data_IF_457812073324
#
_entry.id   IF_457812073324
#
_cell.length_a   1.000
_cell.length_b   1.000
_cell.length_c   1.000
_cell.angle_alpha   90.00
_cell.angle_beta   90.00
_cell.angle_gamma   90.00
#
_symmetry.space_group_name_H-M   'P 1'
#
loop_
_entity.id
_entity.type
_entity.pdbx_description
1 polymer ?
#
# COMPACT_ATOMS: atom_id res chain seq x y z
N UNK A 1 -6.52 7.67 -17.59
CA UNK A 1 -8.34 7.63 -17.21
C UNK A 1 -8.59 6.39 -16.46
N UNK A 2 -9.56 6.39 -16.20
CA UNK A 2 -9.64 4.67 -15.60
C UNK A 2 -11.01 3.80 -16.32
N UNK A 3 -11.07 4.59 -17.44
CA UNK A 3 -11.97 3.80 -18.21
C UNK A 3 -13.45 3.61 -17.74
N UNK A 4 -13.69 2.77 -17.83
CA UNK A 4 -15.51 1.94 -17.69
C UNK A 4 -15.12 1.87 -15.93
N UNK A 5 -14.09 1.96 -15.17
CA UNK A 5 -14.18 1.84 -13.36
C UNK A 5 -15.12 3.24 -13.24
N UNK A 6 -15.69 2.29 -11.77
CA UNK A 6 -16.32 3.96 -11.01
C UNK A 6 -15.11 4.04 -10.16
N UNK A 7 -13.89 3.80 -10.51
CA UNK A 7 -12.83 4.84 -9.96
C UNK A 7 -12.15 6.05 -10.71
N UNK A 8 -12.11 7.36 -10.39
CA UNK A 8 -12.12 8.39 -11.23
C UNK A 8 -10.31 8.13 -11.47
N UNK A 9 -9.58 7.78 -10.98
CA UNK A 9 -8.23 7.15 -11.46
C UNK A 9 -7.66 6.26 -11.26
N UNK A 10 -7.04 5.68 -12.25
CA UNK A 10 -5.86 4.53 -11.62
C UNK A 10 -4.70 5.39 -12.23
N UNK A 11 -3.70 4.62 -11.15
CA UNK A 11 -2.53 5.35 -10.94
C UNK A 11 -1.64 3.78 -11.44
N UNK A 12 -0.72 3.98 -12.39
CA UNK A 12 0.06 2.74 -12.13
C UNK A 12 1.45 3.15 -11.67
N UNK A 13 1.64 2.10 -11.53
CA UNK A 13 2.87 1.80 -10.31
C UNK A 13 3.46 0.41 -10.51
N UNK A 14 5.22 0.95 -10.74
CA UNK A 14 6.12 -0.53 -10.89
C UNK A 14 6.82 -0.33 -9.57
N UNK A 15 6.45 -1.75 -8.86
CA UNK A 15 7.16 -2.06 -8.18
C UNK A 15 8.80 -2.74 -8.50
N UNK A 16 9.50 -3.35 -7.26
CA UNK A 16 10.83 -3.93 -8.18
C UNK A 16 10.62 -4.96 -8.22
N UNK A 17 11.62 -6.13 -8.69
CA UNK A 17 11.60 -7.50 -8.70
C UNK A 17 12.13 -7.71 -7.65
N UNK A 18 11.98 -8.49 -6.48
CA UNK A 18 12.77 -9.08 -5.95
C UNK A 18 14.06 -9.95 -6.00
N UNK A 19 14.98 -9.79 -5.74
CA UNK A 19 16.69 -10.28 -5.92
C UNK A 19 17.22 -10.08 -4.39
N UNK A 20 16.68 -10.36 -3.02
CA UNK A 20 17.27 -10.50 -1.41
C UNK A 20 17.15 -9.53 -0.88
N UNK A 21 16.54 -8.49 -1.63
CA UNK A 21 16.56 -7.33 -0.64
C UNK A 21 17.59 -6.63 -0.17
N UNK A 22 19.19 -7.06 -1.36
CA UNK A 22 20.18 -6.26 -1.09
C UNK A 22 20.08 -4.96 -2.10
N UNK A 23 19.47 -4.74 -2.77
CA UNK A 23 19.75 -4.06 -4.45
C UNK A 23 18.94 -2.53 -4.09
N UNK A 24 17.96 -2.32 -2.74
CA UNK A 24 17.10 -1.13 -2.69
C UNK A 24 15.58 -1.38 -2.70
N UNK A 25 15.21 -2.76 -2.55
CA UNK A 25 14.15 -3.00 -3.03
C UNK A 25 13.57 -2.31 -1.61
N UNK A 26 13.70 -2.17 -0.77
CA UNK A 26 12.69 -1.73 0.18
C UNK A 26 12.36 -0.45 -0.04
N UNK A 27 13.42 0.57 -0.74
CA UNK A 27 13.09 2.36 -1.33
C UNK A 27 12.52 2.35 -2.21
N UNK A 28 12.72 1.41 -3.41
CA UNK A 28 12.06 1.25 -4.32
C UNK A 28 10.31 0.91 -4.06
N UNK A 29 10.61 -0.06 -3.56
CA UNK A 29 8.82 -0.52 -3.33
C UNK A 29 7.97 0.56 -1.98
N UNK A 30 8.40 1.10 -1.17
CA UNK A 30 8.34 2.68 -0.55
C UNK A 30 8.09 3.62 -1.38
N UNK A 31 8.65 3.82 -2.26
CA UNK A 31 9.25 4.81 -3.71
C UNK A 31 7.74 4.93 -4.33
N UNK A 32 7.12 3.47 -4.97
CA UNK A 32 6.25 3.27 -5.62
C UNK A 32 5.11 3.66 -4.85
N UNK A 33 4.81 3.28 -3.61
CA UNK A 33 3.12 3.61 -3.07
C UNK A 33 3.24 4.98 -2.36
N UNK A 34 4.67 5.74 -2.55
CA UNK A 34 4.70 7.47 -1.83
C UNK A 34 4.36 7.93 -3.41
N UNK A 35 4.96 7.98 -4.35
CA UNK A 35 4.91 8.76 -5.34
C UNK A 35 3.34 8.47 -5.84
N UNK A 36 2.82 7.09 -5.57
CA UNK A 36 1.10 7.04 -6.12
C UNK A 36 0.37 7.87 -4.92
N UNK A 37 0.62 7.83 -3.56
CA UNK A 37 -0.22 8.90 -2.96
C UNK A 37 -0.22 10.29 -2.89
N UNK A 38 1.81 10.68 -3.32
CA UNK A 38 1.52 11.69 -4.13
C UNK A 38 0.35 12.60 -4.82
N UNK A 39 0.48 11.60 -6.09
CA UNK A 39 -0.44 11.98 -7.54
C UNK A 39 -1.77 11.61 -7.14
N UNK A 40 -2.21 10.82 -6.26
CA UNK A 40 -3.52 11.00 -5.84
C UNK A 40 -4.28 12.25 -4.94
N UNK A 41 -3.27 12.54 -4.30
CA UNK A 41 -3.47 13.82 -3.36
C UNK A 41 -2.95 15.15 -4.56
N UNK A 42 -2.32 15.11 -5.04
CA UNK A 42 -2.38 15.99 -6.47
C UNK A 42 -3.53 16.30 -6.80
N UNK A 43 -4.42 14.70 -7.38
CA UNK A 43 -5.60 14.98 -8.48
C UNK A 43 -6.59 15.27 -7.50
N UNK A 44 -6.46 15.69 -6.35
CA UNK A 44 -7.83 15.75 -5.57
C UNK A 44 -8.57 14.40 -5.08
N UNK A 45 -8.01 13.27 -4.95
CA UNK A 45 -8.60 11.92 -4.65
C UNK A 45 -8.24 11.98 -3.28
N UNK A 46 -9.84 11.28 -2.49
CA UNK A 46 -10.17 11.70 -0.79
C UNK A 46 -9.82 10.13 -0.49
N UNK A 47 -9.39 8.98 -1.11
CA UNK A 47 -9.37 7.45 -1.14
C UNK A 47 -8.65 7.02 -2.08
N UNK A 48 -7.75 6.03 -1.62
CA UNK A 48 -6.88 5.21 -2.60
C UNK A 48 -6.91 3.12 -2.25
N UNK A 49 -7.05 3.08 -3.25
CA UNK A 49 -7.33 1.86 -2.85
C UNK A 49 -5.71 1.19 -3.60
N UNK A 50 -4.85 0.23 -2.54
CA UNK A 50 -3.58 -0.50 -3.09
C UNK A 50 -4.02 -1.97 -3.12
N UNK A 51 -3.50 -2.68 -4.70
CA UNK A 51 -2.89 -4.18 -4.25
C UNK A 51 -1.95 -4.34 -3.39
N UNK A 52 -1.18 -5.20 -2.94
CA UNK A 52 -0.17 -5.77 -2.55
C UNK A 52 1.29 -5.50 -3.89
N UNK A 53 2.12 -4.84 -3.98
CA UNK A 53 2.64 -3.71 -5.21
C UNK A 53 3.95 -5.16 -5.05
N UNK A 54 3.77 -6.34 -5.68
CA UNK A 54 5.37 -6.66 -5.60
C UNK A 54 5.53 -8.08 -4.93
N UNK A 55 4.18 -8.05 -4.44
CA UNK A 55 4.55 -9.56 -3.06
C UNK A 55 3.52 -10.41 -3.82
N UNK A 56 3.69 -10.51 -5.34
CA UNK A 56 2.90 -11.58 -6.56
C UNK A 56 3.84 -12.09 -7.58
N UNK A 57 3.78 -12.11 -8.95
CA UNK A 57 4.82 -12.56 -9.43
C UNK A 57 6.52 -12.25 -9.57
N UNK A 58 6.54 -10.57 -8.92
CA UNK A 58 7.81 -10.08 -8.49
C UNK A 58 8.50 -10.85 -7.22
N UNK A 59 8.03 -11.90 -6.69
CA UNK A 59 8.76 -11.97 -5.73
C UNK A 59 8.55 -11.59 -4.41
N UNK A 60 8.44 -10.47 -3.54
CA UNK A 60 8.81 -9.97 -3.19
C UNK A 60 8.26 -10.81 -1.39
N UNK A 61 8.78 -10.98 -0.73
CA UNK A 61 8.34 -11.86 0.84
C UNK A 61 6.90 -10.70 1.35
N UNK A 62 5.93 -11.70 1.35
CA UNK A 62 4.79 -11.07 1.45
C UNK A 62 5.19 -10.59 2.93
N UNK A 63 5.19 -10.51 3.82
CA UNK A 63 5.55 -9.91 5.04
C UNK A 63 6.40 -8.45 4.83
N UNK A 64 7.21 -8.47 4.23
CA UNK A 64 8.12 -7.46 4.07
C UNK A 64 7.75 -6.51 3.20
N UNK A 65 7.02 -6.91 2.50
CA UNK A 65 6.28 -6.00 1.40
C UNK A 65 4.99 -5.17 2.25
N UNK A 66 4.31 -6.12 2.98
CA UNK A 66 3.48 -5.77 3.71
C UNK A 66 3.60 -4.57 5.13
N UNK A 67 5.19 -5.22 5.26
CA UNK A 67 5.57 -3.93 6.39
C UNK A 67 6.02 -2.40 5.69
N UNK A 68 6.47 -2.45 4.58
CA UNK A 68 6.98 -1.52 3.65
C UNK A 68 5.73 -0.75 3.22
N UNK A 69 4.57 -1.19 2.42
CA UNK A 69 3.35 -0.52 2.02
C UNK A 69 2.60 0.14 3.51
N UNK A 70 2.29 -0.46 4.29
CA UNK A 70 1.50 -0.02 5.53
C UNK A 70 2.53 1.18 6.03
N UNK A 71 4.22 1.07 6.48
CA UNK A 71 4.69 1.81 7.13
C UNK A 71 4.75 3.59 5.94
N UNK A 72 4.72 3.44 5.09
CA UNK A 72 4.89 3.98 3.36
C UNK A 72 3.38 5.06 4.22
N UNK A 73 2.36 4.15 4.03
CA UNK A 73 1.14 4.84 4.15
C UNK A 73 1.15 5.61 5.09
N UNK A 74 1.45 4.78 6.46
CA UNK A 74 0.85 5.70 7.58
C UNK A 74 1.31 6.86 7.77
N UNK A 75 3.21 6.78 7.52
CA UNK A 75 3.94 7.79 7.62
C UNK A 75 3.79 8.80 6.85
N UNK A 76 2.82 8.75 5.15
CA UNK A 76 2.54 9.79 4.47
C UNK A 76 1.22 10.33 5.38
N UNK A 77 0.16 9.24 5.27
CA UNK A 77 -0.66 9.95 6.34
C UNK A 77 -1.13 10.78 7.87
N UNK A 78 0.26 10.24 8.24
CA UNK A 78 0.88 11.37 9.25
C UNK A 78 1.31 12.45 9.20
N UNK A 79 2.18 12.42 8.12
CA UNK A 79 2.67 14.17 7.60
C UNK A 79 1.70 15.03 6.48
N UNK A 80 0.83 14.49 5.87
CA UNK A 80 -0.05 14.93 5.22
C UNK A 80 -1.72 15.06 5.68
N UNK A 81 -2.08 14.41 6.76
CA UNK A 81 -3.67 14.27 6.63
C UNK A 81 -4.55 14.18 5.33
N UNK A 82 -3.88 13.76 4.39
CA UNK A 82 -4.73 13.04 3.06
C UNK A 82 -3.71 12.37 2.12
N UNK A 83 -4.79 11.24 1.61
CA UNK A 83 -6.15 11.19 1.62
C UNK A 83 -6.54 10.85 2.79
N UNK A 84 -7.89 10.99 2.87
CA UNK A 84 -8.64 10.55 4.19
C UNK A 84 -8.91 8.72 4.27
N UNK A 85 -8.50 8.52 3.20
CA UNK A 85 -9.24 6.83 3.08
C UNK A 85 -7.66 5.67 2.28
N UNK A 86 -7.03 4.91 2.93
CA UNK A 86 -6.07 4.09 2.07
C UNK A 86 -6.37 2.72 2.54
N UNK A 87 -6.79 2.30 1.20
CA UNK A 87 -7.54 0.70 1.47
C UNK A 87 -5.95 -0.35 0.73
N UNK A 88 -6.09 -1.04 1.48
CA UNK A 88 -5.15 -2.65 1.24
C UNK A 88 -6.33 -3.55 0.33
N UNK A 89 -6.09 -3.85 -0.82
CA UNK A 89 -7.18 -4.75 -1.36
C UNK A 89 -6.46 -5.99 -1.79
N UNK A 90 -6.70 -7.00 -0.88
CA UNK A 90 -5.65 -8.76 -0.57
C UNK A 90 -6.56 -9.20 -1.16
N UNK A 91 -5.74 -10.33 -2.18
CA UNK A 91 -6.72 -11.59 -3.18
C UNK A 91 -6.99 -12.42 -2.70
N UNK A 92 -5.72 -12.94 -1.23
CA UNK A 92 -6.21 -14.13 -0.56
C UNK A 92 -6.14 -14.08 0.92
N UNK A 93 -6.34 -14.78 1.53
CA UNK A 93 -6.19 -14.94 2.90
C UNK A 93 -4.95 -14.84 3.81
N UNK A 94 -3.45 -15.20 3.42
CA UNK A 94 -2.49 -14.95 3.44
C UNK A 94 -1.94 -13.68 3.36
N UNK A 95 -1.97 -13.13 2.22
CA UNK A 95 -1.92 -11.71 2.38
C UNK A 95 -2.75 -10.82 3.18
N UNK A 96 -4.33 -10.85 3.85
CA UNK A 96 -4.85 -10.44 4.60
C UNK A 96 -3.81 -10.52 5.95
N UNK A 97 -3.56 -11.83 6.05
CA UNK A 97 -3.16 -12.16 7.49
C UNK A 97 -1.65 -11.36 7.94
N UNK A 98 -0.89 -11.53 6.78
CA UNK A 98 0.39 -10.67 6.86
C UNK A 98 0.30 -9.01 6.79
N UNK A 99 -0.59 -8.76 6.06
CA UNK A 99 -1.58 -7.19 6.55
C UNK A 99 -1.66 -6.63 7.36
N UNK A 100 -2.67 -7.79 8.32
CA UNK A 100 -3.08 -7.10 9.61
C UNK A 100 -2.04 -7.48 10.28
N UNK A 101 -1.54 -8.58 10.47
CA UNK A 101 -0.05 -8.76 11.34
C UNK A 101 0.76 -7.43 11.72
N UNK A 102 1.13 -6.94 10.64
CA UNK A 102 1.89 -6.11 10.28
C UNK A 102 1.41 -4.73 10.79
N UNK A 103 0.04 -4.27 10.17
CA UNK A 103 -0.68 -3.54 10.51
C UNK A 103 -0.75 -3.27 12.56
N UNK A 104 -1.22 -3.85 13.15
CA UNK A 104 -1.50 -4.46 14.73
C UNK A 104 0.55 -3.92 15.52
N UNK A 105 1.54 -4.06 14.51
CA UNK A 105 3.03 -4.07 14.74
C UNK A 105 3.34 -2.43 14.62
N UNK A 106 2.26 -1.49 14.07
CA UNK A 106 3.17 -0.02 13.28
C UNK A 106 1.78 0.29 13.72
N UNK A 107 0.86 0.22 13.70
CA UNK A 107 -0.03 0.93 14.54
C UNK A 107 -1.16 0.42 15.85
N UNK A 108 -0.53 -0.10 16.73
CA UNK A 108 -1.30 -0.69 18.26
C UNK A 108 -2.56 -0.05 18.08
N UNK A 109 -2.73 1.27 18.08
CA UNK A 109 -3.80 2.30 18.38
C UNK A 109 -4.74 2.30 17.54
N UNK A 110 -5.17 2.04 16.36
CA UNK A 110 -5.97 1.88 15.54
C UNK A 110 -6.63 0.65 15.92
N UNK A 111 -8.24 1.01 15.56
CA UNK A 111 -9.07 0.52 16.16
C UNK A 111 -9.32 -0.32 15.24
N UNK A 112 -9.45 -1.55 15.10
CA UNK A 112 -9.63 -2.49 14.12
C UNK A 112 -11.79 -2.41 14.00
N UNK A 113 -11.52 -2.09 12.78
CA UNK A 113 -13.10 -1.95 12.47
C UNK A 113 -13.52 -3.60 11.85
N UNK A 114 -13.11 -4.41 12.98
CA UNK A 114 -14.29 -5.67 12.71
C UNK A 114 -15.48 -5.03 13.33
N UNK A 115 -16.36 -5.14 11.90
CA UNK A 115 -17.78 -5.14 12.27
C UNK A 115 -18.48 -4.56 10.70
N UNK A 116 -18.58 -5.83 9.69
CA UNK A 116 -20.24 -5.74 8.94
C UNK A 116 -19.70 -7.38 8.67
#
# INVERSE_FOLDING_TARGET
>A
GAGNLPAKYVIHAVGPVWHGGQSGEKEQLAGAYRRSLELAVGHGCRSVAFPAISAGAYGYPLDQAAEVALQTAIDFLRARGSPELVRFVLFDQRASSAFAAALERLAPEMPSKDGC
#
